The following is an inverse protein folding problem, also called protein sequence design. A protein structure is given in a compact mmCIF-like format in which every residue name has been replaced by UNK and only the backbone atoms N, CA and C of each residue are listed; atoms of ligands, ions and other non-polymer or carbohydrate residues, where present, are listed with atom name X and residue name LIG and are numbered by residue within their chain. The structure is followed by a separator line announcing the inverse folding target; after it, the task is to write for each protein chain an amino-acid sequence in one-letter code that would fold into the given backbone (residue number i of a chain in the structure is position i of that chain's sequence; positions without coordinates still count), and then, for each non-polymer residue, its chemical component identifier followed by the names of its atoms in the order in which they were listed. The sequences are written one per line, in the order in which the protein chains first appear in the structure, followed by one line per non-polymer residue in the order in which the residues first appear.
data_IF_471342720968
#
_entry.id   IF_471342720968
#
_cell.length_a   1.000
_cell.length_b   1.000
_cell.length_c   1.000
_cell.angle_alpha   90.00
_cell.angle_beta   90.00
_cell.angle_gamma   90.00
#
_symmetry.space_group_name_H-M   'P 1'
#
loop_
_entity.id
_entity.type
_entity.pdbx_description
1 polymer ?
#
# COMPACT_ATOMS: atom_id res chain seq x y z
N UNK A 1 64.74 24.87 -47.45
CA UNK A 1 64.08 24.19 -48.51
C UNK A 1 62.54 25.36 -47.69
N UNK A 2 61.98 25.72 -48.67
CA UNK A 2 61.18 27.04 -47.65
C UNK A 2 59.86 26.81 -49.08
N UNK A 3 58.98 26.96 -47.87
CA UNK A 3 57.45 27.16 -48.83
C UNK A 3 56.43 26.63 -49.18
N UNK A 4 54.80 27.05 -49.38
CA UNK A 4 54.26 27.52 -49.11
C UNK A 4 53.02 27.95 -48.30
N UNK A 5 52.79 29.20 -47.94
CA UNK A 5 51.26 29.05 -46.70
C UNK A 5 50.09 29.77 -48.30
N UNK A 6 48.70 29.30 -48.15
CA UNK A 6 47.79 29.85 -49.09
C UNK A 6 46.86 30.48 -47.43
N UNK A 7 45.96 31.25 -47.82
CA UNK A 7 45.09 31.72 -47.01
C UNK A 7 43.26 32.27 -47.84
N UNK A 8 42.56 31.33 -47.10
CA UNK A 8 41.18 31.66 -46.66
C UNK A 8 40.46 31.65 -48.19
N UNK A 9 39.11 31.30 -48.13
CA UNK A 9 38.12 32.08 -47.32
C UNK A 9 37.33 30.74 -46.75
N UNK A 10 36.67 31.80 -45.77
CA UNK A 10 35.31 31.35 -45.09
C UNK A 10 34.04 31.43 -45.96
N UNK A 11 32.94 30.33 -45.91
CA UNK A 11 31.39 30.52 -45.84
C UNK A 11 30.81 29.29 -45.60
N UNK A 12 29.89 29.82 -44.97
CA UNK A 12 28.56 28.98 -44.68
C UNK A 12 28.65 27.69 -43.92
N UNK A 13 27.98 27.90 -42.49
CA UNK A 13 26.92 27.52 -41.99
C UNK A 13 26.14 26.00 -42.91
N UNK A 14 26.93 25.30 -42.43
CA UNK A 14 25.96 23.64 -42.17
C UNK A 14 25.80 23.40 -40.71
N UNK A 15 24.31 23.14 -40.67
CA UNK A 15 23.42 23.23 -39.84
C UNK A 15 23.96 21.19 -39.44
N UNK A 16 24.87 21.97 -38.00
CA UNK A 16 25.15 20.77 -37.22
C UNK A 16 24.56 20.63 -35.63
N UNK A 17 23.45 21.18 -35.60
CA UNK A 17 22.89 21.24 -34.37
C UNK A 17 21.35 20.40 -34.38
N UNK A 18 21.14 20.06 -35.50
CA UNK A 18 20.20 18.86 -35.70
C UNK A 18 20.18 17.59 -35.65
N UNK A 19 21.40 16.87 -34.99
CA UNK A 19 22.02 15.59 -35.04
C UNK A 19 22.48 15.27 -33.51
N UNK A 20 22.44 16.26 -32.56
CA UNK A 20 23.06 16.07 -31.21
C UNK A 20 22.07 15.78 -29.67
N UNK A 21 20.96 16.32 -29.75
CA UNK A 21 19.65 16.14 -29.13
C UNK A 21 19.30 14.63 -29.16
N UNK A 22 19.24 13.49 -29.48
CA UNK A 22 18.92 11.96 -29.65
C UNK A 22 19.54 11.54 -29.03
N UNK A 23 20.38 11.84 -27.95
CA UNK A 23 20.81 10.80 -26.71
C UNK A 23 20.83 11.59 -25.26
N UNK A 24 19.70 12.11 -24.80
CA UNK A 24 19.21 11.61 -23.90
C UNK A 24 18.14 11.97 -23.73
N UNK A 25 17.42 10.54 -23.73
CA UNK A 25 15.94 10.51 -23.89
C UNK A 25 15.23 11.02 -23.03
N UNK A 26 14.15 12.54 -23.17
CA UNK A 26 13.51 13.12 -22.23
C UNK A 26 12.01 12.82 -22.45
N UNK A 27 11.28 13.45 -21.38
CA UNK A 27 9.85 12.24 -21.08
C UNK A 27 9.50 11.91 -22.33
N UNK A 28 8.58 10.74 -22.08
CA UNK A 28 7.68 10.08 -23.28
C UNK A 28 6.13 10.35 -22.88
N UNK A 29 6.18 10.84 -21.68
CA UNK A 29 4.45 11.03 -21.25
C UNK A 29 4.25 12.75 -21.33
N UNK A 30 2.41 12.82 -21.13
CA UNK A 30 2.39 13.86 -21.33
C UNK A 30 1.33 14.13 -19.77
N UNK A 31 1.92 15.02 -19.01
CA UNK A 31 0.60 15.06 -18.12
C UNK A 31 -0.37 16.26 -18.71
N UNK A 32 -1.48 15.91 -17.68
CA UNK A 32 -2.94 16.78 -17.88
C UNK A 32 -2.60 18.58 -17.34
N UNK A 33 -2.80 19.34 -18.49
CA UNK A 33 -2.07 21.00 -18.07
C UNK A 33 -2.80 21.38 -16.67
N UNK A 34 -4.41 20.72 -16.62
CA UNK A 34 -5.12 21.43 -15.82
C UNK A 34 -6.23 20.21 -15.55
N UNK A 35 -5.64 19.30 -14.61
CA UNK A 35 -6.15 18.17 -14.09
C UNK A 35 -7.53 18.51 -13.09
N UNK A 36 -8.85 18.21 -12.76
CA UNK A 36 -9.49 18.18 -11.57
C UNK A 36 -9.19 17.69 -10.24
N UNK A 37 -9.00 18.49 -9.76
CA UNK A 37 -8.20 18.42 -8.46
C UNK A 37 -8.47 17.07 -7.65
N UNK A 38 -7.38 16.26 -7.19
CA UNK A 38 -7.63 15.32 -6.37
C UNK A 38 -8.63 16.08 -4.59
N UNK A 39 -9.38 15.09 -4.00
CA UNK A 39 -9.62 16.24 -2.67
C UNK A 39 -8.80 16.27 -1.75
N UNK A 40 -8.11 17.51 -1.35
CA UNK A 40 -7.78 17.67 -0.19
C UNK A 40 -7.50 17.03 0.95
N UNK A 41 -6.35 16.56 1.21
CA UNK A 41 -5.83 15.47 2.68
C UNK A 41 -6.16 15.80 3.75
N UNK A 42 -6.28 17.54 4.06
CA UNK A 42 -7.18 18.10 5.43
C UNK A 42 -8.56 17.95 5.16
N UNK A 43 -9.23 18.20 4.17
CA UNK A 43 -10.95 17.79 4.13
C UNK A 43 -11.26 16.00 4.33
N UNK A 44 -10.19 15.12 3.39
CA UNK A 44 -10.29 13.81 3.70
C UNK A 44 -10.17 12.98 4.90
N UNK A 45 -8.87 13.50 5.39
CA UNK A 45 -8.72 13.03 7.07
C UNK A 45 -9.66 13.09 7.99
N UNK A 46 -10.28 14.64 8.24
CA UNK A 46 -11.62 15.21 9.13
C UNK A 46 -12.76 14.20 8.38
N UNK A 47 -12.79 13.92 7.41
CA UNK A 47 -14.02 12.89 6.74
C UNK A 47 -13.98 11.56 7.01
N UNK A 48 -12.72 10.89 7.17
CA UNK A 48 -12.35 9.32 7.58
C UNK A 48 -12.10 9.28 9.18
N UNK A 49 -11.77 10.07 9.28
CA UNK A 49 -11.92 10.62 11.04
C UNK A 49 -12.86 10.35 11.54
N UNK A 50 -13.73 11.04 11.16
CA UNK A 50 -15.21 11.13 11.60
C UNK A 50 -15.99 9.93 11.43
N UNK A 51 -15.87 9.20 10.23
CA UNK A 51 -16.34 7.90 9.32
C UNK A 51 -16.05 6.90 10.82
N UNK A 52 -14.35 6.76 11.09
CA UNK A 52 -13.67 6.28 12.32
C UNK A 52 -14.67 5.99 13.31
N UNK A 53 -14.88 7.25 13.89
CA UNK A 53 -14.97 7.59 15.21
C UNK A 53 -16.58 7.41 15.25
N UNK A 54 -17.27 7.32 14.64
CA UNK A 54 -18.85 7.28 14.51
C UNK A 54 -18.76 5.38 14.45
N UNK A 55 -18.24 5.07 13.40
CA UNK A 55 -18.42 3.37 14.04
C UNK A 55 -17.59 2.65 15.17
N UNK A 56 -16.17 3.62 15.44
CA UNK A 56 -15.96 3.08 16.88
C UNK A 56 -16.82 3.30 18.17
N UNK A 57 -17.45 4.11 17.71
CA UNK A 57 -18.65 4.40 19.19
C UNK A 57 -20.01 3.61 19.21
N UNK A 58 -19.84 3.27 17.71
CA UNK A 58 -21.49 2.74 17.34
C UNK A 58 -21.64 0.97 18.26
N UNK A 59 -22.56 1.11 18.85
CA UNK A 59 -23.25 0.11 20.02
C UNK A 59 -22.83 -1.43 19.09
N UNK A 60 -23.73 -1.33 18.02
CA UNK A 60 -24.27 -2.31 17.02
C UNK A 60 -22.84 -2.72 15.68
N UNK A 61 -21.78 -1.97 15.67
CA UNK A 61 -20.70 -2.73 14.65
C UNK A 61 -20.27 -4.00 15.00
N UNK A 62 -19.91 -4.35 13.74
CA UNK A 62 -19.24 -5.96 13.33
C UNK A 62 -18.00 -5.72 13.44
N UNK A 63 -16.88 -6.80 13.16
CA UNK A 63 -15.52 -6.74 12.54
C UNK A 63 -16.11 -6.74 11.02
N UNK A 64 -16.92 -7.13 10.29
CA UNK A 64 -16.91 -7.03 9.16
C UNK A 64 -17.86 -5.27 8.50
N UNK A 65 -17.91 -4.68 9.14
CA UNK A 65 -17.98 -2.71 9.10
C UNK A 65 -16.57 -2.40 8.89
N UNK A 66 -15.59 -2.98 10.37
CA UNK A 66 -14.33 -2.22 10.41
C UNK A 66 -13.55 -2.64 9.15
N UNK A 67 -13.69 -4.06 8.70
CA UNK A 67 -13.32 -3.96 7.58
C UNK A 67 -13.67 -3.04 6.15
N UNK A 68 -14.61 -3.35 6.05
CA UNK A 68 -14.99 -2.27 4.69
C UNK A 68 -14.99 -0.75 5.18
N UNK A 69 -15.00 -0.23 6.20
CA UNK A 69 -14.04 0.87 6.19
C UNK A 69 -12.65 0.60 6.05
N UNK A 70 -12.23 -0.06 6.72
CA UNK A 70 -10.20 -0.41 6.18
C UNK A 70 -10.19 -0.33 4.91
N UNK A 71 -10.78 -0.78 4.15
CA UNK A 71 -11.13 -1.39 2.42
C UNK A 71 -11.13 0.14 1.97
N UNK A 72 -12.09 0.75 2.25
CA UNK A 72 -12.51 1.84 2.04
C UNK A 72 -11.54 2.85 2.06
N UNK A 73 -10.76 3.02 3.35
CA UNK A 73 -10.27 3.94 3.84
C UNK A 73 -7.92 3.64 4.30
N UNK A 74 -7.44 2.72 3.35
CA UNK A 74 -6.30 1.98 3.81
C UNK A 74 -5.68 2.87 4.67
N UNK A 75 -5.54 4.21 4.65
CA UNK A 75 -5.02 5.47 5.45
C UNK A 75 -5.10 5.06 6.97
N UNK A 76 -6.09 4.70 7.15
CA UNK A 76 -6.49 3.90 8.80
C UNK A 76 -5.63 3.00 9.20
N UNK A 77 -5.16 2.45 8.25
CA UNK A 77 -4.11 1.02 8.60
C UNK A 77 -2.93 1.40 9.19
N UNK A 78 -2.17 0.76 10.07
CA UNK A 78 -0.75 1.53 10.22
C UNK A 78 0.49 1.46 9.35
N UNK A 79 1.31 2.65 8.89
CA UNK A 79 1.59 2.84 7.93
C UNK A 79 3.56 1.65 8.66
N UNK A 80 3.53 0.64 7.93
CA UNK A 80 4.55 -0.26 8.24
C UNK A 80 6.04 0.15 8.40
N UNK A 81 6.49 1.27 8.61
CA UNK A 81 8.06 2.23 8.28
C UNK A 81 7.84 2.68 10.21
N UNK A 82 6.57 3.14 10.21
CA UNK A 82 6.63 3.94 12.04
C UNK A 82 5.94 2.71 13.14
N UNK A 83 6.01 1.68 12.67
CA UNK A 83 5.37 0.60 13.63
C UNK A 83 6.65 -0.67 13.61
N UNK A 84 7.25 -0.54 12.78
CA UNK A 84 8.67 -1.37 12.61
C UNK A 84 9.74 -0.66 12.54
N UNK A 85 10.25 -0.10 12.93
CA UNK A 85 11.66 0.98 13.24
C UNK A 85 12.32 1.51 11.84
N UNK A 86 11.31 1.99 11.01
CA UNK A 86 12.37 1.98 9.63
C UNK A 86 12.17 0.49 8.31
N UNK A 87 11.30 -0.74 9.02
CA UNK A 87 11.34 -1.75 7.92
C UNK A 87 10.14 -1.91 7.59
N UNK A 88 10.13 -0.76 6.38
CA UNK A 88 9.37 -1.07 5.19
C UNK A 88 9.54 0.53 4.48
N UNK A 89 10.55 1.52 4.96
CA UNK A 89 10.28 3.07 4.25
C UNK A 89 9.95 3.01 2.56
N UNK A 90 9.43 2.30 1.91
CA UNK A 90 9.25 2.43 0.50
C UNK A 90 7.62 2.02 0.35
N UNK A 91 6.76 2.28 -0.18
CA UNK A 91 5.36 2.09 -0.42
C UNK A 91 5.38 0.88 -0.88
N UNK A 92 4.03 0.37 -0.49
CA UNK A 92 3.80 -1.10 -0.78
C UNK A 92 3.30 -1.39 -1.99
N UNK A 93 3.81 -2.23 -2.52
CA UNK A 93 3.59 -3.09 -3.83
C UNK A 93 1.87 -3.93 -4.24
N UNK A 94 1.81 -3.95 -4.80
CA UNK A 94 2.19 -3.29 -6.38
C UNK A 94 1.09 -1.85 -6.12
N UNK A 95 1.54 -1.08 -5.00
CA UNK A 95 0.70 0.55 -4.87
C UNK A 95 -0.59 0.05 -4.37
N UNK A 96 -0.78 -1.09 -3.65
CA UNK A 96 -2.58 -0.93 -2.91
C UNK A 96 -2.41 -2.00 -1.61
N UNK A 97 -3.04 -1.35 -0.89
CA UNK A 97 -3.53 -2.12 0.49
C UNK A 97 -4.21 -3.90 -0.21
N UNK A 98 -3.58 -5.35 0.17
CA UNK A 98 -4.57 -6.19 0.09
C UNK A 98 -5.37 -6.22 0.84
N UNK A 99 -6.54 -6.32 0.51
CA UNK A 99 -7.84 -7.03 1.39
C UNK A 99 -7.79 -8.60 0.85
N UNK A 100 -7.99 -9.51 2.76
CA UNK A 100 -7.89 -10.81 2.64
C UNK A 100 -7.63 -11.99 1.58
N UNK A 101 -6.01 -11.38 1.80
CA UNK A 101 -4.54 -12.21 1.31
C UNK A 101 -4.81 -13.54 1.35
N UNK A 102 -5.10 -14.14 0.20
CA UNK A 102 -4.91 -15.92 0.43
C UNK A 102 -3.61 -16.22 0.61
N UNK A 103 -3.47 -17.20 1.63
CA UNK A 103 -2.59 -18.01 1.32
C UNK A 103 -2.42 -19.54 0.75
N UNK A 104 -1.66 -20.47 0.58
CA UNK A 104 -1.97 -20.91 -0.73
C UNK A 104 -1.80 -22.57 0.81
N UNK A 105 -3.42 -23.15 0.65
CA UNK A 105 -3.22 -24.07 1.61
C UNK A 105 -3.55 -23.89 2.97
N UNK A 106 -3.99 -22.84 3.13
CA UNK A 106 -4.36 -22.34 4.56
C UNK A 106 -6.01 -21.37 4.34
N UNK A 107 -7.03 -22.34 4.13
CA UNK A 107 -8.14 -22.28 4.37
C UNK A 107 -9.03 -21.29 4.78
N UNK A 108 -8.66 -22.05 6.70
CA UNK A 108 -9.55 -21.14 7.25
C UNK A 108 -8.21 -20.34 8.18
N UNK A 109 -8.55 -18.76 8.59
CA UNK A 109 -7.82 -17.72 9.06
C UNK A 109 -6.76 -17.34 7.96
N UNK A 110 -7.44 -17.03 6.96
CA UNK A 110 -6.65 -15.43 5.79
C UNK A 110 -6.49 -14.16 6.91
N UNK A 111 -5.23 -14.16 6.62
CA UNK A 111 -5.38 -12.25 7.08
C UNK A 111 -6.85 -11.53 6.89
N UNK A 112 -6.96 -10.00 7.90
CA UNK A 112 -7.51 -9.27 7.19
C UNK A 112 -7.24 -8.55 6.03
N UNK A 113 -5.78 -8.30 6.03
CA UNK A 113 -4.72 -7.32 5.28
C UNK A 113 -3.66 -7.91 4.84
N UNK A 114 -2.90 -7.22 4.05
CA UNK A 114 -1.43 -7.30 3.81
C UNK A 114 -1.21 -6.24 2.95
N UNK A 115 0.08 -5.80 3.42
CA UNK A 115 1.22 -5.19 2.96
C UNK A 115 2.25 -5.77 2.41
N UNK A 116 2.59 -5.46 1.66
CA UNK A 116 3.76 -5.67 0.67
C UNK A 116 5.04 -4.67 0.58
N UNK A 117 5.89 -4.45 1.42
CA UNK A 117 6.58 -2.91 1.44
C UNK A 117 8.13 -4.12 1.35
N UNK A 118 9.37 -2.81 0.82
CA UNK A 118 10.41 -3.24 1.32
C UNK A 118 11.71 -1.89 2.05
N UNK A 119 12.67 -2.99 1.95
CA UNK A 119 13.48 -1.93 1.90
C UNK A 119 15.30 -2.32 1.66
N UNK A 120 16.24 -1.74 1.74
CA UNK A 120 17.76 -2.02 1.09
C UNK A 120 18.02 -3.84 1.15
N UNK A 121 17.60 -4.10 2.03
CA UNK A 121 18.19 -5.77 2.54
C UNK A 121 16.52 -6.66 2.47
N UNK A 122 15.73 -6.11 2.46
CA UNK A 122 14.44 -6.82 2.66
C UNK A 122 12.78 -6.58 2.08
N UNK A 123 12.54 -7.92 1.92
CA UNK A 123 10.94 -7.69 1.18
C UNK A 123 10.08 -8.42 2.78
N UNK A 124 9.12 -7.74 2.55
CA UNK A 124 8.28 -7.84 4.35
C UNK A 124 6.70 -8.16 3.70
N UNK A 125 6.42 -8.91 3.82
CA UNK A 125 4.81 -9.47 4.00
C UNK A 125 4.78 -9.06 5.38
N UNK A 126 3.55 -8.02 5.42
CA UNK A 126 3.40 -7.52 6.76
C UNK A 126 1.83 -7.99 6.57
N UNK A 127 1.22 -8.54 7.68
CA UNK A 127 -0.12 -9.38 7.88
C UNK A 127 -0.86 -8.87 8.86
N UNK A 128 -2.35 -8.20 8.52
CA UNK A 128 -2.81 -7.43 9.42
C UNK A 128 -4.35 -8.18 10.04
N UNK A 129 -4.34 -8.79 11.03
CA UNK A 129 -5.42 -9.34 12.02
C UNK A 129 -6.12 -8.17 12.39
N UNK A 130 -7.56 -8.06 12.03
CA UNK A 130 -8.42 -6.84 12.66
C UNK A 130 -9.57 -7.76 13.77
N UNK A 131 -9.98 -7.72 14.92
CA UNK A 131 -10.73 -8.26 15.39
C UNK A 131 -11.92 -7.34 15.98
N UNK A 132 -13.21 -7.85 16.40
CA UNK A 132 -14.22 -6.81 17.59
C UNK A 132 -13.14 -5.99 18.39
N UNK A 133 -13.71 -4.67 18.09
CA UNK A 133 -13.00 -3.66 19.18
C UNK A 133 -13.70 -3.61 20.58
N UNK A 134 -14.85 -4.54 20.76
CA UNK A 134 -15.43 -4.85 21.93
C UNK A 134 -14.85 -6.11 22.56
N UNK A 135 -13.83 -7.15 21.99
CA UNK A 135 -13.24 -8.06 22.80
C UNK A 135 -12.00 -7.49 23.59
N UNK A 136 -12.20 -8.42 24.69
CA UNK A 136 -11.38 -8.22 25.85
C UNK A 136 -10.05 -8.66 26.01
N UNK A 137 -9.23 -8.02 26.58
CA UNK A 137 -7.97 -8.38 26.56
C UNK A 137 -7.73 -9.33 27.32
N UNK A 138 -8.35 -9.65 28.60
CA UNK A 138 -7.98 -10.07 29.32
C UNK A 138 -9.24 -10.59 30.46
N UNK A 139 -8.99 -11.65 31.03
CA UNK A 139 -10.32 -12.23 32.30
C UNK A 139 -9.82 -12.06 33.40
N UNK A 140 -11.19 -11.86 34.20
CA UNK A 140 -11.00 -10.81 35.57
C UNK A 140 -9.73 -11.71 36.27
N UNK A 141 -9.46 -12.91 35.94
CA UNK A 141 -8.23 -13.53 36.49
C UNK A 141 -6.88 -12.88 36.19
N UNK A 142 -6.57 -11.85 35.05
CA UNK A 142 -5.42 -11.10 34.67
C UNK A 142 -5.03 -11.74 33.35
N UNK A 143 -5.11 -13.09 32.90
CA UNK A 143 -4.88 -13.88 32.05
C UNK A 143 -5.44 -13.62 30.28
N UNK A 144 -5.12 -13.86 29.26
CA UNK A 144 -5.57 -13.38 28.25
C UNK A 144 -6.68 -14.05 28.13
N UNK A 145 -7.70 -13.57 27.12
CA UNK A 145 -9.28 -13.97 27.01
C UNK A 145 -8.68 -15.49 26.06
N UNK A 146 -9.85 -16.31 25.79
CA UNK A 146 -9.72 -17.05 24.62
C UNK A 146 -9.62 -16.67 23.40
N UNK A 147 -10.72 -15.64 23.72
CA UNK A 147 -10.90 -14.72 22.13
C UNK A 147 -9.13 -14.29 21.60
N UNK A 148 -8.67 -13.50 22.37
CA UNK A 148 -6.83 -13.10 22.13
C UNK A 148 -5.78 -14.09 22.25
N UNK A 149 -6.52 -15.22 22.57
CA UNK A 149 -5.10 -16.57 22.33
C UNK A 149 -5.97 -17.03 20.88
N UNK A 150 -7.15 -16.82 20.38
CA UNK A 150 -7.25 -17.24 19.08
C UNK A 150 -6.88 -16.67 17.83
N UNK A 151 -6.95 -15.22 18.22
CA UNK A 151 -6.01 -14.22 17.55
C UNK A 151 -4.29 -14.34 17.41
N UNK A 152 -3.72 -14.66 18.37
CA UNK A 152 -2.33 -14.73 18.52
C UNK A 152 -2.18 -16.29 17.82
N UNK A 153 -3.22 -17.62 18.11
CA UNK A 153 -2.69 -18.72 17.28
C UNK A 153 -2.72 -18.19 15.56
N UNK A 154 -3.86 -17.64 15.47
CA UNK A 154 -3.95 -17.41 14.08
C UNK A 154 -2.70 -16.53 13.52
N UNK A 155 -1.45 -15.59 14.16
CA UNK A 155 -0.99 -15.15 13.65
C UNK A 155 0.35 -16.38 13.84
N UNK A 156 0.25 -17.15 15.23
CA UNK A 156 1.47 -18.72 14.97
C UNK A 156 1.26 -19.13 13.37
N UNK A 157 -0.06 -19.50 13.43
CA UNK A 157 0.06 -20.34 12.40
C UNK A 157 0.19 -19.70 10.68
N UNK A 158 0.42 -18.58 10.34
CA UNK A 158 0.73 -17.72 9.46
C UNK A 158 2.41 -17.98 9.47
N UNK A 159 2.62 -17.62 11.04
CA UNK A 159 4.34 -17.61 11.08
C UNK A 159 4.71 -19.38 10.86
N UNK A 160 4.29 -20.18 10.82
CA UNK A 160 4.30 -21.57 10.35
C UNK A 160 4.36 -21.72 9.51
N UNK A 161 3.28 -21.13 8.36
CA UNK A 161 2.96 -21.12 6.75
C UNK A 161 4.25 -20.29 6.19
N UNK A 162 4.83 -19.21 6.76
CA UNK A 162 5.89 -18.62 6.16
C UNK A 162 7.37 -19.56 6.38
N UNK A 163 7.82 -20.33 7.43
CA UNK A 163 8.96 -21.38 7.64
C UNK A 163 9.00 -22.10 6.88
N UNK A 164 7.77 -22.34 6.09
CA UNK A 164 7.56 -23.74 4.84
C UNK A 164 8.89 -22.71 3.43
N UNK A 165 9.88 -23.18 3.10
CA UNK A 165 10.54 -22.28 2.13
C UNK A 165 9.47 -22.39 0.72
N UNK A 166 8.75 -23.79 0.51
CA UNK A 166 7.81 -23.99 -0.75
C UNK A 166 6.84 -23.15 -0.76
N UNK A 167 6.47 -22.59 0.50
CA UNK A 167 5.39 -21.45 1.14
C UNK A 167 5.81 -20.78 0.97
N UNK A 168 6.74 -20.17 1.10
CA UNK A 168 7.44 -18.62 1.17
C UNK A 168 7.55 -18.31 -0.68
N UNK A 169 8.01 -19.28 -1.46
CA UNK A 169 8.14 -19.06 -2.62
C UNK A 169 6.97 -19.08 -3.57
N UNK A 170 6.22 -20.12 -3.08
CA UNK A 170 4.49 -19.76 -3.97
C UNK A 170 3.67 -18.22 -3.48
N UNK A 171 4.26 -17.81 -2.48
CA UNK A 171 3.29 -16.17 -1.91
C UNK A 171 4.52 -15.89 -3.38
N UNK A 172 5.62 -15.28 -2.98
CA UNK A 172 6.43 -14.53 -3.91
C UNK A 172 5.65 -14.68 -5.51
N UNK A 173 5.07 -16.00 -6.12
CA UNK A 173 4.70 -15.84 -7.10
C UNK A 173 3.22 -15.30 -6.84
N UNK A 174 2.69 -16.03 -6.38
CA UNK A 174 0.97 -16.03 -6.48
C UNK A 174 1.22 -14.22 -6.21
N UNK A 175 1.30 -13.43 -5.58
CA UNK A 175 2.08 -11.87 -5.63
C UNK A 175 2.72 -11.26 -6.24
N UNK A 176 2.94 -11.81 -7.43
CA UNK A 176 3.91 -11.74 -8.58
C UNK A 176 4.77 -10.64 -8.17
N UNK A 177 5.17 -10.66 -6.66
CA UNK A 177 6.80 -10.14 -6.58
C UNK A 177 7.52 -10.32 -7.47
N UNK A 178 8.27 -9.01 -7.77
CA UNK A 178 9.78 -9.15 -8.54
C UNK A 178 10.58 -9.77 -8.95
N UNK A 179 11.03 -10.76 -9.34
CA UNK A 179 11.89 -11.28 -9.30
C UNK A 179 13.33 -11.00 -8.57
N UNK A 180 13.99 -9.90 -9.27
CA UNK A 180 14.59 -8.98 -8.90
C UNK A 180 14.86 -8.68 -7.28
N UNK A 181 13.35 -8.59 -6.76
CA UNK A 181 13.79 -8.29 -5.06
C UNK A 181 14.07 -9.40 -4.46
N UNK A 182 13.11 -10.20 -4.83
CA UNK A 182 13.79 -11.65 -4.07
C UNK A 182 14.74 -12.25 -3.87
N UNK A 183 15.75 -11.92 -4.91
CA UNK A 183 16.93 -12.56 -5.60
C UNK A 183 17.85 -11.47 -4.90
N UNK A 184 17.53 -10.61 -4.28
CA UNK A 184 18.75 -9.86 -3.71
C UNK A 184 18.06 -9.13 -2.29
N UNK A 185 17.23 -9.75 -2.03
CA UNK A 185 16.32 -9.54 -0.66
C UNK A 185 16.24 -10.31 0.00
N UNK A 186 15.89 -10.82 1.23
CA UNK A 186 14.88 -12.11 2.00
C UNK A 186 14.08 -11.46 2.28
N UNK A 187 13.02 -12.53 1.76
CA UNK A 187 11.62 -12.22 2.76
C UNK A 187 11.14 -12.36 4.22
N UNK A 188 11.27 -11.48 4.87
CA UNK A 188 10.28 -11.75 5.76
C UNK A 188 9.19 -11.26 6.64
N UNK A 189 8.33 -11.69 7.46
CA UNK A 189 6.96 -11.17 7.95
C UNK A 189 7.11 -10.56 8.71
N UNK A 190 6.15 -9.65 9.26
CA UNK A 190 5.52 -8.93 10.04
C UNK A 190 3.91 -9.34 10.34
N UNK A 191 3.73 -8.84 11.66
CA UNK A 191 2.25 -9.54 11.93
C UNK A 191 2.05 -7.77 13.12
N UNK A 192 0.68 -7.80 12.88
CA UNK A 192 -0.07 -6.20 13.70
C UNK A 192 -1.73 -6.67 14.06
N UNK A 193 -1.69 -7.41 15.03
CA UNK A 193 -2.78 -7.54 15.55
C UNK A 193 -3.43 -6.33 16.01
N UNK A 194 -5.05 -5.83 15.56
CA UNK A 194 -5.36 -4.37 15.95
C UNK A 194 -6.83 -5.39 16.68
N UNK A 195 -6.68 -5.00 18.00
CA UNK A 195 -7.70 -5.70 19.29
C UNK A 195 -8.38 -4.84 20.35
N UNK A 196 -9.19 -4.78 20.44
CA UNK A 196 -9.94 -4.12 21.86
C UNK A 196 -10.14 -2.78 21.60
N UNK A 197 -10.34 -2.05 22.79
CA UNK A 197 -10.11 -0.46 22.83
C UNK A 197 -9.30 -0.22 24.23
N UNK A 198 -8.93 0.96 23.87
CA UNK A 198 -7.03 1.02 25.11
C UNK A 198 -8.48 1.33 26.44
N UNK A 199 -9.80 1.96 26.43
CA UNK A 199 -9.94 1.78 27.84
C UNK A 199 -11.27 0.29 28.14
N UNK A 200 -10.90 -0.36 27.60
CA UNK A 200 -11.52 -2.09 27.81
C UNK A 200 -10.97 -2.03 29.59
N UNK A 201 -11.76 -2.67 30.42
CA UNK A 201 -11.80 -2.55 31.88
C UNK A 201 -10.98 -3.48 32.24
N UNK A 202 -11.02 -4.67 31.57
CA UNK A 202 -10.02 -5.89 31.53
C UNK A 202 -8.29 -5.19 30.92
N UNK A 203 -8.06 -4.09 30.88
CA UNK A 203 -7.00 -3.54 30.64
C UNK A 203 -6.24 -2.51 31.71
N UNK A 204 -6.58 -3.22 33.63
CA UNK A 204 -5.69 -3.29 34.35
C UNK A 204 -4.83 -2.68 34.68
N UNK A 205 -3.84 -1.94 35.81
CA UNK A 205 -2.57 -2.17 35.41
C UNK A 205 -1.45 -2.94 35.18
N UNK A 206 -1.79 -4.53 36.07
CA UNK A 206 -0.48 -5.21 35.87
C UNK A 206 -1.43 -6.30 34.39
N UNK A 207 -2.04 -6.08 33.52
CA UNK A 207 -2.37 -6.45 32.89
C UNK A 207 -1.58 -6.03 31.21
N UNK A 208 -1.42 -4.49 31.43
CA UNK A 208 -1.15 -3.62 30.46
C UNK A 208 0.52 -3.83 30.66
N UNK A 209 1.38 -3.71 31.88
CA UNK A 209 2.46 -4.65 32.26
C UNK A 209 2.84 -5.38 31.30
N UNK A 210 2.32 -6.87 31.61
CA UNK A 210 2.23 -8.08 30.74
C UNK A 210 2.04 -8.24 29.67
N UNK A 211 1.61 -6.99 28.76
CA UNK A 211 0.91 -7.04 27.22
C UNK A 211 2.25 -7.03 26.63
N UNK A 212 3.35 -6.39 26.74
CA UNK A 212 4.62 -6.03 25.82
C UNK A 212 5.34 -7.69 25.72
N UNK A 213 4.99 -8.61 26.79
CA UNK A 213 5.31 -9.74 26.40
C UNK A 213 4.91 -10.77 26.19
N UNK A 214 3.49 -10.35 25.44
CA UNK A 214 2.63 -11.06 24.83
C UNK A 214 2.69 -11.27 23.43
N UNK A 215 3.57 -10.25 22.94
CA UNK A 215 4.19 -9.95 21.76
C UNK A 215 5.44 -10.36 21.41
N UNK A 216 5.95 -11.00 20.34
CA UNK A 216 7.12 -10.99 20.09
C UNK A 216 7.82 -10.10 18.64
N UNK A 217 8.71 -10.14 18.51
CA UNK A 217 9.83 -9.35 17.94
C UNK A 217 9.26 -9.15 16.41
N UNK A 218 8.39 -10.08 15.58
CA UNK A 218 7.83 -9.37 14.37
C UNK A 218 6.27 -9.26 14.80
N UNK A 219 5.61 -9.07 15.41
CA UNK A 219 4.43 -8.82 16.23
C UNK A 219 4.55 -7.14 16.34
N UNK A 220 3.20 -6.59 16.09
CA UNK A 220 3.02 -5.55 16.51
C UNK A 220 1.48 -5.74 16.99
N UNK A 221 0.84 -5.75 18.33
CA UNK A 221 -0.44 -5.23 19.18
C UNK A 221 -0.81 -4.17 19.53
N UNK A 222 -1.68 -3.70 18.78
CA UNK A 222 -2.57 -2.72 19.09
C UNK A 222 -3.90 -2.65 19.49
N UNK A 223 -4.28 -1.37 20.14
CA UNK A 223 -5.97 -1.01 20.13
C UNK A 223 -6.43 -0.11 18.81
N UNK A 224 -7.58 -0.55 18.65
CA UNK A 224 -8.07 0.59 17.65
C UNK A 224 -7.96 2.07 18.06
N UNK A 225 -7.43 2.59 19.31
CA UNK A 225 -7.09 4.28 19.02
C UNK A 225 -6.34 4.26 18.89
N UNK A 226 -5.40 3.49 18.90
CA UNK A 226 -3.68 4.46 18.02
C UNK A 226 -3.99 4.56 16.76
N UNK A 227 -5.57 3.86 15.93
CA UNK A 227 -5.45 4.44 14.86
C UNK A 227 -6.00 5.69 14.37
N UNK A 228 -4.60 6.31 12.99
CA UNK A 228 -5.27 7.71 12.71
C UNK A 228 -5.14 7.65 11.17
N UNK A 229 -6.19 8.32 10.64
CA UNK A 229 -5.65 8.58 9.08
C UNK A 229 -3.83 8.90 9.16
N UNK A 230 -3.18 8.52 8.04
CA UNK A 230 -1.85 8.35 7.69
C UNK A 230 -2.16 9.34 6.12
N UNK A 231 -1.16 10.44 6.10
CA UNK A 231 -1.06 11.36 4.63
C UNK A 231 -0.37 10.13 4.05
N UNK A 232 0.48 9.64 4.40
CA UNK A 232 1.57 9.05 3.57
C UNK A 232 0.91 7.99 2.61
N UNK A 233 -0.30 7.43 3.38
CA UNK A 233 -0.86 6.02 2.43
C UNK A 233 -2.45 6.18 1.83
N UNK A 234 -2.57 7.97 2.08
CA UNK A 234 -4.07 8.46 1.41
C UNK A 234 -4.43 8.51 0.15
N UNK A 235 -2.91 8.18 -0.71
CA UNK A 235 -3.31 7.76 -2.14
C UNK A 235 -3.44 6.44 -2.51
N UNK A 236 -3.17 5.29 -1.61
CA UNK A 236 -3.01 3.97 -2.32
C UNK A 236 -5.21 3.35 -2.09
N UNK A 237 -4.95 2.92 -3.28
CA UNK A 237 -6.09 1.67 -3.48
C UNK A 237 -6.07 0.62 -2.54
N UNK A 238 -7.64 -0.02 -2.23
CA UNK A 238 -7.27 -1.23 -1.35
C UNK A 238 -7.90 -2.38 -3.02
N UNK A 239 -6.84 -3.28 -2.89
CA UNK A 239 -7.30 -4.37 -3.85
C UNK A 239 -7.32 -5.94 -3.18
N UNK A 240 -8.13 -6.90 -4.15
CA UNK A 240 -8.26 -8.17 -3.81
C UNK A 240 -7.23 -8.87 -5.15
N UNK A 241 -7.03 -10.18 -4.52
CA UNK A 241 -5.74 -11.37 -5.43
C UNK A 241 -6.60 -12.11 -6.06
N UNK A 242 -6.34 -12.47 -7.05
CA UNK A 242 -7.25 -13.65 -8.08
C UNK A 242 -6.47 -14.25 -8.65
N UNK A 243 -7.15 -15.35 -9.76
CA UNK A 243 -6.24 -16.35 -10.50
C UNK A 243 -5.96 -15.10 -12.00
N UNK A 244 -6.36 -14.19 -12.09
CA UNK A 244 -6.05 -13.33 -13.08
C UNK A 244 -5.07 -11.94 -12.47
N UNK A 245 -5.18 -12.07 -11.35
CA UNK A 245 -4.43 -10.60 -10.78
C UNK A 245 -4.76 -9.94 -9.68
N UNK A 246 -4.02 -8.79 -9.31
CA UNK A 246 -4.68 -7.92 -8.59
C UNK A 246 -5.87 -7.11 -9.26
N UNK A 247 -6.95 -6.99 -8.71
CA UNK A 247 -8.57 -6.00 -8.86
C UNK A 247 -8.83 -5.04 -7.89
N UNK A 248 -8.49 -3.98 -8.04
CA UNK A 248 -9.70 -2.63 -7.18
C UNK A 248 -10.96 -3.07 -6.54
N UNK A 249 -10.60 -2.75 -5.64
CA UNK A 249 -12.22 -3.17 -4.87
C UNK A 249 -12.31 -1.17 -4.28
N UNK A 250 -11.39 -0.43 -3.93
CA UNK A 250 -11.93 1.30 -3.81
C UNK A 250 -10.52 1.79 -4.25
N UNK A 251 -11.17 2.37 -4.75
CA UNK A 251 -10.07 3.72 -4.57
C UNK A 251 -10.34 5.37 -3.11
N UNK A 252 -9.19 5.70 -3.30
CA UNK A 252 -9.36 6.51 -2.16
C UNK A 252 -9.29 8.66 -3.31
N UNK A 253 -10.33 9.21 -2.51
CA UNK A 253 -10.36 10.49 -3.35
C UNK A 253 -9.43 11.26 -3.49
N UNK A 254 -8.63 11.44 -2.60
CA UNK A 254 -7.27 11.71 -2.48
C UNK A 254 -5.99 11.07 -3.60
N UNK A 255 -6.48 9.73 -4.55
CA UNK A 255 -6.13 9.66 -5.70
C UNK A 255 -5.24 10.63 -6.27
N UNK A 256 -3.85 10.11 -6.99
CA UNK A 256 -3.27 10.81 -8.12
C UNK A 256 -2.30 10.06 -8.56
N UNK A 257 -2.32 10.23 -9.89
CA UNK A 257 -1.56 9.43 -11.28
C UNK A 257 -0.57 9.97 -11.25
N UNK A 258 0.34 9.03 -12.08
CA UNK A 258 1.61 9.72 -12.32
C UNK A 258 2.65 8.90 -13.15
N UNK A 259 3.76 8.85 -13.57
CA UNK A 259 4.72 7.83 -14.05
C UNK A 259 5.22 6.77 -13.09
N UNK A 260 5.45 7.17 -12.09
CA UNK A 260 5.70 6.68 -10.63
C UNK A 260 4.75 5.73 -10.50
N UNK A 261 3.72 6.16 -10.67
CA UNK A 261 2.81 4.51 -10.48
C UNK A 261 2.06 3.97 -11.56
N UNK A 262 2.58 4.35 -12.74
CA UNK A 262 2.13 3.78 -13.55
C UNK A 262 2.21 2.36 -13.88
N UNK A 263 3.48 1.40 -13.72
CA UNK A 263 4.18 0.41 -13.33
C UNK A 263 3.13 -0.40 -12.67
N UNK A 264 2.84 -0.22 -11.55
CA UNK A 264 2.21 -0.66 -10.41
C UNK A 264 0.49 -0.66 -10.52
N UNK A 265 0.30 0.50 -10.63
CA UNK A 265 -1.00 0.77 -11.01
C UNK A 265 -1.48 0.00 -12.54
N UNK A 266 -1.05 -0.55 -13.59
CA UNK A 266 -1.14 -1.01 -14.57
C UNK A 266 -1.55 -2.52 -14.29
N UNK A 267 -1.04 -2.74 -13.13
CA UNK A 267 -1.35 -4.64 -12.27
C UNK A 267 -2.36 -5.01 -11.59
N UNK A 268 -3.01 -3.51 -11.34
CA UNK A 268 -4.63 -3.88 -10.83
C UNK A 268 -5.24 -3.49 -12.01
N UNK A 269 -6.37 -4.45 -11.82
CA UNK A 269 -7.67 -4.59 -13.31
C UNK A 269 -8.59 -3.81 -11.84
N UNK A 270 -9.80 -3.76 -12.99
CA UNK A 270 -11.06 -2.85 -12.62
C UNK A 270 -11.23 -1.62 -11.96
N UNK A 271 -10.44 -1.27 -12.36
CA UNK A 271 -10.24 0.28 -11.83
C UNK A 271 -11.20 1.22 -12.31
N UNK A 272 -12.36 0.99 -13.14
CA UNK A 272 -13.08 1.35 -13.49
C UNK A 272 -14.39 1.47 -12.84
N UNK A 273 -14.37 0.66 -12.22
CA UNK A 273 -15.85 0.01 -11.24
C UNK A 273 -15.30 0.68 -9.53
N UNK A 274 -14.34 0.96 -9.49
CA UNK A 274 -14.10 1.14 -8.30
C UNK A 274 -13.92 2.99 -7.94
N UNK A 275 -13.17 2.60 -9.22
CA UNK A 275 -13.86 4.83 -9.49
C UNK A 275 -15.09 5.34 -9.43
N UNK A 276 -15.77 4.61 -10.23
CA UNK A 276 -17.45 4.94 -10.08
C UNK A 276 -18.08 4.96 -8.98
N UNK A 277 -17.81 3.89 -8.17
CA UNK A 277 -18.50 3.32 -6.94
C UNK A 277 -18.15 4.26 -5.87
N UNK A 278 -17.05 5.16 -6.06
CA UNK A 278 -16.43 6.16 -4.80
C UNK A 278 -17.31 7.10 -4.71
N UNK A 279 -18.08 7.45 -3.79
CA UNK A 279 -19.04 8.40 -2.90
C UNK A 279 -18.12 10.04 -3.65
N UNK A 280 -16.75 9.90 -3.06
CA UNK A 280 -16.53 11.21 -2.69
C UNK A 280 -15.84 12.22 -3.62
N UNK A 281 -15.51 11.15 -4.86
CA UNK A 281 -15.13 11.58 -6.02
C UNK A 281 -16.13 12.44 -7.18
N UNK A 282 -15.90 14.00 -7.26
CA UNK A 282 -17.11 14.31 -8.53
C UNK A 282 -16.88 13.73 -9.42
N UNK A 283 -17.98 14.20 -10.01
CA UNK A 283 -17.75 13.90 -11.81
C UNK A 283 -16.86 14.01 -12.59
N UNK A 284 -16.33 15.02 -12.71
CA UNK A 284 -15.47 15.43 -13.28
C UNK A 284 -13.77 15.02 -12.91
N UNK A 285 -13.36 14.86 -11.62
CA UNK A 285 -12.32 13.67 -11.23
C UNK A 285 -12.65 12.00 -11.67
N UNK A 286 -13.65 11.94 -11.21
CA UNK A 286 -14.19 10.20 -12.08
C UNK A 286 -14.05 10.56 -13.31
N UNK A 287 -14.62 10.77 -14.08
CA UNK A 287 -14.43 10.91 -15.67
C UNK A 287 -12.44 11.31 -15.79
N UNK A 288 -11.79 12.44 -15.64
CA UNK A 288 -10.59 12.17 -15.23
C UNK A 288 -9.98 11.16 -15.11
N UNK A 289 -10.12 10.37 -13.77
CA UNK A 289 -9.24 9.36 -13.50
C UNK A 289 -9.48 7.97 -14.60
N UNK A 290 -10.76 8.02 -15.13
CA UNK A 290 -11.21 7.07 -16.08
C UNK A 290 -10.02 6.73 -17.24
N UNK A 291 -10.20 7.79 -17.69
CA UNK A 291 -9.44 8.68 -18.83
C UNK A 291 -7.55 8.46 -18.95
N UNK A 292 -7.32 8.98 -17.62
CA UNK A 292 -5.97 9.19 -17.30
C UNK A 292 -5.07 7.72 -16.49
N UNK A 293 -5.78 6.89 -16.12
CA UNK A 293 -5.55 5.74 -15.74
C UNK A 293 -5.00 4.87 -17.07
N UNK A 294 -5.68 4.84 -17.85
CA UNK A 294 -5.54 3.99 -19.57
C UNK A 294 -4.18 4.70 -20.01
N UNK A 295 -4.15 5.84 -20.26
CA UNK A 295 -3.31 6.52 -20.76
C UNK A 295 -1.83 6.12 -19.74
N UNK A 296 -1.88 6.23 -18.63
CA UNK A 296 -1.15 5.57 -17.77
C UNK A 296 -0.37 4.33 -17.74
N UNK A 297 -1.61 3.22 -18.16
CA UNK A 297 -1.59 2.02 -18.29
C UNK A 297 -0.96 1.59 -19.76
N UNK A 298 -1.02 1.83 -20.72
CA UNK A 298 -0.37 1.71 -22.26
C UNK A 298 0.95 2.95 -22.25
N UNK A 299 0.94 3.85 -21.47
CA UNK A 299 2.33 4.48 -21.30
C UNK A 299 3.33 3.17 -20.73
N UNK A 300 3.44 2.52 -19.61
CA UNK A 300 4.09 1.83 -18.60
C UNK A 300 3.97 0.79 -19.99
N UNK A 301 2.72 -0.28 -20.74
CA UNK A 301 2.82 -1.19 -21.48
C UNK A 301 4.24 -1.22 -23.04
N UNK A 302 4.17 0.38 -22.97
CA UNK A 302 5.40 1.03 -23.94
C UNK A 302 6.65 0.98 -23.28
N UNK A 303 6.99 0.69 -22.29
CA UNK A 303 8.38 0.36 -21.66
C UNK A 303 8.45 1.52 -20.84
N UNK A 304 7.68 2.88 -20.87
CA UNK A 304 7.85 4.27 -20.15
C UNK A 304 8.84 4.77 -20.54
N UNK A 305 9.47 5.27 -19.88
CA UNK A 305 11.01 6.69 -20.05
C UNK A 305 10.84 7.34 -18.91
N UNK A 306 12.11 8.17 -19.11
CA UNK A 306 12.16 8.82 -17.71
C UNK A 306 11.13 9.75 -17.05
N UNK A 307 11.19 9.67 -15.68
CA UNK A 307 10.37 10.05 -15.25
C UNK A 307 10.82 10.98 -13.97
N UNK A 308 9.91 11.20 -13.20
CA UNK A 308 9.66 12.60 -11.97
C UNK A 308 9.20 11.91 -11.00
N UNK A 309 9.69 12.31 -9.72
CA UNK A 309 9.02 12.48 -8.25
C UNK A 309 8.03 12.96 -7.97
N UNK A 310 8.45 14.50 -8.99
CA UNK A 310 7.54 15.31 -8.97
C UNK A 310 6.24 15.40 -9.78
N UNK A 311 6.08 14.84 -10.47
CA UNK A 311 5.00 14.89 -11.74
C UNK A 311 3.63 14.02 -11.50
N UNK A 312 2.84 14.72 -10.84
CA UNK A 312 1.62 13.98 -10.32
C UNK A 312 0.62 15.15 -11.45
N UNK A 313 -0.48 14.21 -11.13
CA UNK A 313 -1.96 14.87 -11.56
C UNK A 313 -3.24 14.07 -10.97
#
# INVERSE_FOLDING_TARGET
MVFPVYWFPVSQTDDLTTSIVNVLGGKTYKLEPNPPPPMPWEQYEKLVNQEFLNLLNAPQSSEADFQALFERHPCLLPETDKIFDGQGGHGPFPGTLISQPRLAGLSSKIPDFLWIVRNSAYVYAVLIEIEDPKKQWATTSGQPTHQLTQARDQIADWRAWFNDPVKANMFQQDYRIPADWVRSRTLRQKYVLIYGRRNDPSLIEIVNKKRGSWEREDECHMTYDRLVPNRNLSYFPCSRLDQAGYYAITIPPTLKLGPMFADYGRMIRDKAQAISNNAYLSPERKKFLLERWNYWDEWALRGGGVSSTGDWE
#
